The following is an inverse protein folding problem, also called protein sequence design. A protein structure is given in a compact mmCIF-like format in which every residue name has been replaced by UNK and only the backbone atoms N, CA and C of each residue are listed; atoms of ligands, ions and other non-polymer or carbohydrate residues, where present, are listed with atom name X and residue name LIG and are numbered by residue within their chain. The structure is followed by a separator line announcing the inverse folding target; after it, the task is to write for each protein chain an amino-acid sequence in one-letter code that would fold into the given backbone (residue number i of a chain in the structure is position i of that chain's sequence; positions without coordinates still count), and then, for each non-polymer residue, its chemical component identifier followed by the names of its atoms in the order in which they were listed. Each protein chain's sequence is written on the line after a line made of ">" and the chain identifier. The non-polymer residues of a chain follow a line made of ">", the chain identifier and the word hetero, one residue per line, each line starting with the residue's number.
data_IF_372856747584
#
_entry.id   IF_372856747584
#
_cell.length_a   1.000
_cell.length_b   1.000
_cell.length_c   1.000
_cell.angle_alpha   90.00
_cell.angle_beta   90.00
_cell.angle_gamma   90.00
#
_symmetry.space_group_name_H-M   'P 1'
#
loop_
_entity.id
_entity.type
_entity.pdbx_description
1 polymer ?
#
# COMPACT_ATOMS: atom_id res chain seq x y z
N UNK A 1 -43.26 59.09 -0.64
CA UNK A 1 -42.62 59.18 -0.52
C UNK A 1 -41.85 58.83 0.18
N UNK A 2 -40.54 58.48 -0.16
CA UNK A 2 -39.13 58.43 0.72
C UNK A 2 -38.85 56.81 0.78
N UNK A 3 -38.30 55.74 -0.11
CA UNK A 3 -37.55 54.93 -0.05
C UNK A 3 -36.32 54.60 1.35
N UNK A 4 -36.01 53.38 1.72
CA UNK A 4 -34.77 52.88 2.52
C UNK A 4 -34.40 51.66 1.86
N UNK A 5 -33.48 51.62 0.92
CA UNK A 5 -32.56 50.48 0.52
C UNK A 5 -32.02 50.06 1.42
N UNK A 6 -31.51 49.11 1.89
CA UNK A 6 -31.02 48.62 2.81
C UNK A 6 -30.07 47.62 1.78
N UNK A 7 -29.19 48.33 1.40
CA UNK A 7 -28.15 47.55 0.90
C UNK A 7 -27.33 46.36 1.67
N UNK A 8 -27.63 45.30 2.00
CA UNK A 8 -27.17 44.34 3.00
C UNK A 8 -25.58 43.69 1.93
N UNK A 9 -24.58 44.63 2.76
CA UNK A 9 -23.14 44.51 2.72
C UNK A 9 -22.85 43.11 2.81
N UNK A 10 -23.07 42.12 2.96
CA UNK A 10 -22.53 40.76 3.37
C UNK A 10 -21.03 40.44 3.75
N UNK A 11 -20.62 40.81 4.64
CA UNK A 11 -19.28 40.81 5.50
C UNK A 11 -18.11 39.64 4.66
N UNK A 12 -16.89 40.14 4.40
CA UNK A 12 -15.76 39.67 3.24
C UNK A 12 -15.00 38.84 4.06
N UNK A 13 -15.23 39.35 5.25
CA UNK A 13 -14.56 38.56 6.33
C UNK A 13 -14.58 37.14 6.95
N UNK A 14 -15.82 36.67 6.39
CA UNK A 14 -16.10 35.08 6.92
C UNK A 14 -15.58 34.19 5.52
N UNK A 15 -15.67 34.90 4.31
CA UNK A 15 -15.18 33.68 3.70
C UNK A 15 -13.24 33.81 3.73
N UNK A 16 -12.78 34.73 3.94
CA UNK A 16 -11.04 34.95 4.26
C UNK A 16 -10.70 34.06 5.25
N UNK A 17 -11.22 33.94 6.41
CA UNK A 17 -11.00 33.32 7.28
C UNK A 17 -11.28 32.09 7.14
N UNK A 18 -12.27 31.07 6.54
CA UNK A 18 -12.66 29.99 6.38
C UNK A 18 -11.51 29.64 5.19
N UNK A 19 -10.94 30.31 4.30
CA UNK A 19 -9.75 30.15 3.56
C UNK A 19 -8.65 30.02 3.95
N UNK A 20 -8.39 30.68 5.21
CA UNK A 20 -7.32 30.23 6.00
C UNK A 20 -6.81 29.27 6.50
N UNK A 21 -8.13 29.24 7.72
CA UNK A 21 -8.35 27.91 8.26
C UNK A 21 -8.25 26.54 7.21
N UNK A 22 -8.60 26.80 6.24
CA UNK A 22 -8.54 25.26 5.18
C UNK A 22 -7.01 24.90 4.87
N UNK A 23 -6.61 26.30 4.61
CA UNK A 23 -5.19 25.95 3.98
C UNK A 23 -4.09 25.24 4.96
N UNK A 24 -4.48 26.08 6.64
CA UNK A 24 -3.77 25.83 7.31
C UNK A 24 -4.06 24.08 7.67
N UNK A 25 -5.59 23.55 7.98
CA UNK A 25 -5.69 22.14 7.66
C UNK A 25 -5.03 21.17 7.20
N UNK A 26 -5.08 21.78 5.67
CA UNK A 26 -4.80 21.13 4.58
C UNK A 26 -3.01 21.24 4.68
N UNK A 27 -1.88 21.89 4.65
CA UNK A 27 -0.80 21.60 5.26
C UNK A 27 -0.39 20.73 6.22
N UNK A 28 -1.16 21.11 7.64
CA UNK A 28 -1.08 20.06 8.40
C UNK A 28 -1.14 18.49 8.28
N UNK A 29 -1.72 18.66 7.66
CA UNK A 29 -2.86 17.40 7.12
C UNK A 29 -1.54 16.36 6.45
N UNK A 30 -1.11 17.34 5.41
CA UNK A 30 -0.42 16.69 3.95
C UNK A 30 1.28 16.47 4.72
N UNK A 31 1.85 17.66 5.94
CA UNK A 31 2.53 17.75 6.37
C UNK A 31 2.89 16.42 7.05
N UNK A 32 1.90 16.27 8.36
CA UNK A 32 1.60 15.26 8.88
C UNK A 32 1.76 13.44 8.10
N UNK A 33 1.32 13.42 6.98
CA UNK A 33 1.22 12.54 6.03
C UNK A 33 3.04 12.75 5.40
N UNK A 34 3.74 13.35 5.21
CA UNK A 34 4.68 13.47 4.68
C UNK A 34 5.57 13.30 5.38
N UNK A 35 5.50 13.37 6.82
CA UNK A 35 6.80 13.42 8.03
C UNK A 35 6.18 11.54 8.50
N UNK A 36 5.18 11.32 8.47
CA UNK A 36 5.21 9.78 8.31
C UNK A 36 5.59 8.82 7.53
N UNK A 37 5.58 9.19 6.37
CA UNK A 37 5.73 8.52 4.86
C UNK A 37 7.94 8.91 5.18
N UNK A 38 7.91 9.87 5.34
CA UNK A 38 9.14 9.98 6.11
C UNK A 38 10.35 8.92 6.51
N UNK A 39 9.34 8.78 8.05
CA UNK A 39 10.00 8.23 9.36
C UNK A 39 9.40 6.87 8.97
N UNK A 40 8.93 6.36 7.96
CA UNK A 40 8.23 5.05 7.84
C UNK A 40 9.38 4.23 6.85
N UNK A 41 9.47 5.19 5.69
CA UNK A 41 10.27 4.87 4.74
C UNK A 41 12.05 5.28 5.44
N UNK A 42 12.31 5.99 5.95
CA UNK A 42 13.23 5.85 6.98
C UNK A 42 13.67 4.31 7.69
N UNK A 43 12.78 3.84 8.00
CA UNK A 43 12.85 2.80 9.23
C UNK A 43 13.03 1.58 8.65
N UNK A 44 12.17 1.37 7.21
CA UNK A 44 11.85 0.54 6.27
C UNK A 44 13.41 0.61 5.31
N UNK A 45 13.93 1.45 5.39
CA UNK A 45 15.75 1.31 4.84
C UNK A 45 16.63 0.85 5.64
N UNK A 46 16.20 1.21 6.87
CA UNK A 46 17.66 0.58 8.13
C UNK A 46 17.38 -0.65 8.19
N UNK A 47 16.16 -1.22 8.38
CA UNK A 47 15.60 -2.51 8.71
C UNK A 47 16.14 -3.09 7.33
N UNK A 48 15.73 -2.88 6.60
CA UNK A 48 16.35 -3.73 4.94
C UNK A 48 17.93 -3.37 5.03
N UNK A 49 18.63 -2.52 5.10
CA UNK A 49 20.35 -2.63 5.11
C UNK A 49 20.94 -3.21 6.51
N UNK A 50 20.43 -3.46 7.74
CA UNK A 50 20.74 -4.19 8.49
C UNK A 50 20.49 -5.78 8.44
N UNK A 51 19.23 -5.99 7.88
CA UNK A 51 18.79 -7.77 6.96
C UNK A 51 20.08 -8.14 6.22
N UNK A 52 19.95 -7.40 4.73
CA UNK A 52 21.33 -7.42 4.04
C UNK A 52 22.78 -7.68 4.50
N UNK A 53 23.13 -7.11 6.05
CA UNK A 53 24.58 -7.00 6.41
C UNK A 53 24.38 -8.57 7.12
N UNK A 54 23.09 -8.88 7.29
CA UNK A 54 23.01 -10.80 7.62
C UNK A 54 23.47 -11.59 6.93
N UNK A 55 23.23 -11.19 5.39
CA UNK A 55 23.10 -12.43 4.50
C UNK A 55 22.20 -12.96 4.38
N UNK A 56 21.74 -13.99 3.49
CA UNK A 56 20.88 -14.37 3.32
C UNK A 56 21.57 -16.13 3.44
N UNK A 57 20.81 -17.11 3.58
CA UNK A 57 20.85 -18.58 3.28
C UNK A 57 21.05 -19.32 1.91
N UNK A 58 22.27 -19.43 1.53
CA UNK A 58 22.35 -20.12 0.59
C UNK A 58 21.33 -21.51 0.12
N UNK A 59 20.57 -21.47 -1.21
CA UNK A 59 19.69 -22.55 -1.60
C UNK A 59 20.29 -22.81 -2.64
N UNK A 60 19.61 -24.59 -2.79
CA UNK A 60 20.33 -25.02 -4.33
C UNK A 60 19.16 -24.28 -5.23
N UNK A 61 19.93 -24.33 -6.14
CA UNK A 61 19.13 -23.60 -7.45
C UNK A 61 19.95 -22.44 -7.34
N UNK A 62 20.93 -21.58 -6.77
CA UNK A 62 21.44 -20.62 -6.54
C UNK A 62 21.04 -19.35 -6.57
N UNK A 63 19.76 -19.01 -6.10
CA UNK A 63 19.51 -18.36 -4.93
C UNK A 63 19.42 -18.76 -3.03
N UNK A 64 18.92 -17.50 -2.76
CA UNK A 64 19.48 -17.06 -1.38
C UNK A 64 18.05 -16.94 -0.74
N UNK A 65 17.48 -17.58 -0.04
CA UNK A 65 16.72 -17.43 1.39
C UNK A 65 16.94 -16.17 2.58
N UNK A 66 15.50 -15.25 2.13
CA UNK A 66 15.84 -14.69 3.47
C UNK A 66 15.69 -14.98 4.69
N UNK A 67 16.25 -14.10 6.22
CA UNK A 67 16.23 -14.91 7.24
C UNK A 67 15.07 -14.34 8.16
N UNK A 68 14.99 -13.58 7.02
CA UNK A 68 13.20 -13.09 7.76
C UNK A 68 11.85 -13.97 8.20
N UNK A 69 12.26 -14.99 7.56
CA UNK A 69 11.22 -16.11 7.77
C UNK A 69 11.49 -17.00 8.66
N UNK A 70 13.06 -16.96 9.42
CA UNK A 70 13.58 -18.37 10.24
C UNK A 70 13.71 -17.26 11.62
N UNK A 71 13.75 -18.43 13.27
CA UNK A 71 14.10 -17.78 13.99
C UNK A 71 15.47 -18.05 14.05
N UNK A 72 16.34 -16.66 14.48
CA UNK A 72 17.59 -16.83 14.60
C UNK A 72 17.69 -17.01 16.47
N UNK A 73 18.98 -17.41 16.55
CA UNK A 73 19.90 -18.14 18.10
C UNK A 73 18.69 -17.20 19.35
N UNK A 74 17.96 -17.66 20.02
CA UNK A 74 17.36 -17.24 20.88
C UNK A 74 16.05 -16.47 21.14
N UNK A 75 15.39 -16.49 19.49
CA UNK A 75 14.20 -15.91 19.41
C UNK A 75 12.89 -17.21 19.72
N UNK A 76 11.67 -16.90 20.02
CA UNK A 76 10.70 -17.55 20.05
C UNK A 76 10.08 -16.77 18.19
N UNK A 77 8.78 -18.14 18.27
CA UNK A 77 8.17 -18.00 17.30
C UNK A 77 7.12 -16.84 17.51
N UNK A 78 6.63 -16.36 18.32
CA UNK A 78 6.10 -14.99 18.35
C UNK A 78 6.82 -13.85 18.48
N UNK A 79 8.09 -14.13 18.65
CA UNK A 79 8.84 -13.00 18.45
C UNK A 79 9.20 -12.72 17.22
N UNK A 80 9.60 -13.41 16.33
CA UNK A 80 9.71 -13.69 14.77
C UNK A 80 8.70 -12.90 13.81
N UNK A 81 7.24 -13.64 14.75
CA UNK A 81 6.11 -12.72 13.99
C UNK A 81 5.99 -11.74 14.30
N UNK A 82 5.74 -11.24 15.19
CA UNK A 82 6.33 -9.40 15.76
C UNK A 82 6.54 -8.87 15.19
N UNK A 83 8.06 -9.08 15.22
CA UNK A 83 9.22 -8.68 14.31
C UNK A 83 9.11 -8.08 13.01
N UNK A 84 8.60 -9.49 12.32
CA UNK A 84 8.23 -9.63 10.40
C UNK A 84 6.98 -8.33 10.28
N UNK A 85 5.83 -8.66 11.37
CA UNK A 85 5.03 -7.94 11.58
C UNK A 85 4.62 -6.12 11.69
N UNK A 86 5.71 -5.95 12.63
CA UNK A 86 6.34 -4.64 12.57
C UNK A 86 7.14 -4.08 11.89
N UNK A 87 7.52 -4.42 10.96
CA UNK A 87 8.50 -4.53 10.02
C UNK A 87 7.35 -4.21 8.59
N UNK A 88 6.49 -4.96 8.06
CA UNK A 88 5.70 -5.42 7.37
C UNK A 88 4.79 -4.36 7.72
N UNK A 89 4.25 -3.85 8.60
CA UNK A 89 3.30 -2.85 8.42
C UNK A 89 3.70 -1.22 8.33
N UNK A 90 4.91 -0.80 9.08
CA UNK A 90 5.97 -0.06 8.98
C UNK A 90 6.61 0.40 7.18
N UNK A 91 7.01 -1.10 6.24
CA UNK A 91 6.80 -0.97 5.28
C UNK A 91 6.01 -1.11 4.13
N UNK A 92 4.42 -1.31 4.72
CA UNK A 92 2.85 -0.76 3.95
C UNK A 92 3.06 0.55 4.21
N UNK A 93 2.81 1.55 5.12
CA UNK A 93 2.88 2.77 5.88
C UNK A 93 3.39 3.44 4.64
N UNK A 94 4.58 3.09 4.58
CA UNK A 94 5.48 4.32 3.62
C UNK A 94 4.93 3.79 2.04
N UNK A 95 4.60 2.70 1.67
CA UNK A 95 4.28 2.53 0.55
C UNK A 95 2.85 2.57 0.15
N UNK A 96 2.32 2.69 1.14
CA UNK A 96 0.55 3.17 0.72
C UNK A 96 0.18 3.91 0.84
N UNK A 97 0.76 4.89 2.16
CA UNK A 97 0.49 6.38 2.35
C UNK A 97 0.27 7.22 1.24
N UNK A 98 1.34 7.51 0.35
CA UNK A 98 1.22 8.33 -0.49
C UNK A 98 -0.13 8.31 -1.34
N UNK A 99 -0.73 6.97 -1.61
CA UNK A 99 -2.13 7.08 -2.82
C UNK A 99 -3.21 6.80 -1.59
N UNK A 100 -3.11 6.76 -0.58
CA UNK A 100 -4.10 6.86 0.48
C UNK A 100 -4.29 8.54 1.15
N UNK A 101 -3.43 9.06 1.62
CA UNK A 101 -3.41 10.83 1.89
C UNK A 101 -4.38 11.44 1.33
N UNK A 102 -4.43 11.26 -0.30
CA UNK A 102 -5.55 11.67 -1.02
C UNK A 102 -6.79 11.25 -0.81
N UNK A 103 -6.85 10.22 -0.45
CA UNK A 103 -8.35 9.53 -0.07
C UNK A 103 -8.72 10.04 1.05
N UNK A 104 -8.10 10.40 1.81
CA UNK A 104 -8.07 10.51 3.81
C UNK A 104 -8.38 11.71 3.59
N UNK A 105 -7.46 12.73 2.53
CA UNK A 105 -8.04 14.01 2.71
C UNK A 105 -9.70 14.25 1.76
N UNK A 106 -10.01 13.85 0.66
CA UNK A 106 -11.52 13.73 0.15
C UNK A 106 -12.37 13.61 1.39
N UNK A 107 -12.40 12.32 2.09
CA UNK A 107 -12.96 11.96 3.14
C UNK A 107 -13.18 13.14 4.32
N UNK A 108 -12.04 13.90 4.72
CA UNK A 108 -12.28 14.76 5.63
C UNK A 108 -12.82 15.89 4.90
N UNK A 109 -12.99 16.21 3.74
CA UNK A 109 -13.42 17.78 3.19
C UNK A 109 -14.93 17.19 3.11
N UNK A 110 -15.30 15.85 2.68
CA UNK A 110 -16.87 15.76 2.53
C UNK A 110 -17.30 15.90 4.39
N UNK A 111 -16.32 15.57 4.90
CA UNK A 111 -17.32 15.75 6.64
C UNK A 111 -16.80 16.96 7.49
N UNK A 112 -15.53 18.23 6.77
CA UNK A 112 -15.74 18.97 7.40
C UNK A 112 -16.64 20.13 7.80
N UNK A 113 -17.73 20.08 7.33
CA UNK A 113 -19.29 21.06 7.32
C UNK A 113 -19.90 19.80 8.73
N UNK A 114 -19.85 18.84 9.00
CA UNK A 114 -20.79 18.17 9.60
C UNK A 114 -20.28 17.41 10.83
N UNK A 115 -18.50 17.23 11.01
CA UNK A 115 -17.99 16.48 12.10
C UNK A 115 -17.69 16.98 13.09
N UNK A 116 -17.86 18.21 12.88
CA UNK A 116 -16.90 19.02 14.00
C UNK A 116 -15.48 18.30 14.56
N UNK A 117 -15.17 18.65 16.10
CA UNK A 117 -14.17 18.34 16.83
C UNK A 117 -14.11 16.64 16.48
N UNK A 118 -14.92 15.54 15.70
CA UNK A 118 -14.27 14.57 15.81
C UNK A 118 -13.84 14.14 14.52
N UNK A 119 -13.47 14.58 13.16
CA UNK A 119 -13.65 15.12 12.45
C UNK A 119 -11.73 13.98 11.96
N UNK A 120 -10.58 14.39 12.74
CA UNK A 120 -9.41 13.88 13.18
C UNK A 120 -9.50 12.33 13.47
N UNK A 121 -10.65 12.20 14.62
CA UNK A 121 -10.75 10.25 15.14
C UNK A 121 -11.27 9.49 13.98
N UNK A 122 -12.34 10.10 13.48
CA UNK A 122 -13.18 9.85 11.88
C UNK A 122 -12.34 9.00 11.27
N UNK A 123 -11.17 9.77 10.61
CA UNK A 123 -10.45 10.05 10.00
C UNK A 123 -8.94 9.20 10.52
N UNK A 124 -8.53 8.71 11.39
CA UNK A 124 -7.81 7.69 11.64
C UNK A 124 -8.11 6.53 12.21
N UNK A 125 -9.20 6.66 12.31
CA UNK A 125 -9.85 5.36 12.14
C UNK A 125 -9.94 4.74 10.74
N UNK A 126 -10.41 5.33 9.62
CA UNK A 126 -10.78 5.25 8.43
C UNK A 126 -9.06 4.13 8.27
N UNK A 127 -7.99 5.50 8.76
CA UNK A 127 -6.44 4.73 8.20
C UNK A 127 -6.50 3.69 9.21
N UNK A 128 -6.33 3.30 10.41
CA UNK A 128 -6.49 2.38 10.90
C UNK A 128 -6.89 0.65 10.36
N UNK A 129 -8.37 1.38 10.08
CA UNK A 129 -9.26 -0.32 9.45
C UNK A 129 -8.33 -0.13 8.27
N UNK A 130 -7.83 0.62 7.57
CA UNK A 130 -7.29 0.50 6.07
C UNK A 130 -6.05 -0.56 6.35
N UNK A 131 -5.01 0.21 7.42
CA UNK A 131 -3.93 -0.70 7.80
C UNK A 131 -4.06 -2.30 8.37
N UNK A 132 -5.19 -2.28 9.26
CA UNK A 132 -5.68 -3.70 10.00
C UNK A 132 -5.72 -4.48 8.98
N UNK A 133 -6.41 -4.46 7.59
CA UNK A 133 -6.32 -5.51 6.68
C UNK A 133 -5.06 -5.44 6.38
N UNK A 134 -4.07 -4.59 5.66
CA UNK A 134 -2.87 -4.92 5.56
C UNK A 134 -1.50 -5.79 6.60
N UNK A 135 -2.16 -5.64 7.60
CA UNK A 135 -1.94 -6.66 8.99
C UNK A 135 -2.03 -7.91 8.68
N UNK A 136 -3.29 -8.15 8.71
CA UNK A 136 -4.07 -9.33 8.17
C UNK A 136 -2.96 -9.86 7.31
N UNK A 137 -3.48 -9.42 6.14
CA UNK A 137 -2.33 -9.71 5.21
C UNK A 137 -0.58 -10.11 5.33
N UNK A 138 -0.06 -9.17 5.90
CA UNK A 138 0.90 -9.69 6.31
C UNK A 138 1.10 -11.38 7.13
N UNK A 139 0.16 -11.35 8.25
CA UNK A 139 -0.15 -12.64 9.05
C UNK A 139 -0.24 -13.67 8.10
N UNK A 140 -0.53 -13.50 6.97
CA UNK A 140 -1.08 -14.13 5.99
C UNK A 140 0.47 -14.58 5.67
N UNK A 141 1.05 -13.42 4.82
CA UNK A 141 2.60 -13.85 4.09
C UNK A 141 3.44 -14.57 5.00
N UNK A 142 3.24 -13.80 6.44
CA UNK A 142 4.66 -14.48 7.42
C UNK A 142 4.10 -16.29 7.18
N UNK A 143 2.55 -16.68 7.53
CA UNK A 143 2.84 -18.31 7.60
C UNK A 143 2.98 -19.06 6.54
N UNK A 144 2.50 -18.31 5.20
CA UNK A 144 2.97 -18.46 3.66
C UNK A 144 4.52 -18.97 3.78
N UNK A 145 5.18 -17.88 3.82
CA UNK A 145 6.78 -17.70 3.96
C UNK A 145 7.35 -18.54 4.74
N UNK A 146 6.98 -18.70 5.72
CA UNK A 146 7.42 -19.59 6.55
C UNK A 146 7.33 -21.48 6.11
N UNK A 147 5.82 -21.11 5.82
CA UNK A 147 5.87 -22.73 4.94
C UNK A 147 6.47 -22.84 3.89
N UNK A 148 7.12 -22.12 3.24
CA UNK A 148 7.38 -22.39 1.84
C UNK A 148 8.80 -22.41 2.08
N UNK A 149 9.53 -21.49 3.15
CA UNK A 149 10.90 -21.43 3.50
C UNK A 149 11.37 -23.29 4.16
N UNK A 150 10.15 -23.93 5.27
CA UNK A 150 10.22 -25.05 5.76
C UNK A 150 10.36 -25.78 4.71
N UNK A 151 9.43 -26.40 4.22
CA UNK A 151 9.30 -26.89 2.14
C UNK A 151 10.69 -26.70 1.83
N UNK A 152 11.31 -25.59 1.38
CA UNK A 152 12.54 -25.33 0.33
C UNK A 152 13.62 -26.03 1.10
N UNK A 153 13.57 -25.81 2.29
CA UNK A 153 14.81 -26.55 3.27
C UNK A 153 14.14 -28.24 3.25
N UNK A 154 13.59 -28.82 3.20
CA UNK A 154 13.18 -30.59 3.37
C UNK A 154 13.67 -30.72 2.29
N UNK A 155 13.04 -30.23 1.03
CA UNK A 155 12.94 -30.83 -0.36
C UNK A 155 13.84 -30.28 -1.27
N UNK A 156 15.63 -30.28 -1.86
CA UNK A 156 16.35 -29.79 -2.37
C UNK A 156 16.06 -29.64 -3.90
N UNK A 157 15.02 -30.61 -4.48
CA UNK A 157 14.70 -30.55 -5.86
C UNK A 157 13.37 -29.27 -6.08
N UNK A 158 12.69 -29.29 -4.79
CA UNK A 158 11.56 -28.16 -4.84
C UNK A 158 12.64 -26.95 -4.83
N UNK A 159 13.60 -26.97 -4.10
CA UNK A 159 14.49 -25.43 -3.62
C UNK A 159 14.98 -25.36 -5.12
N UNK A 160 15.71 -25.94 -6.26
CA UNK A 160 16.19 -25.65 -7.26
C UNK A 160 14.55 -25.35 -8.44
N UNK A 161 13.68 -25.42 -8.28
CA UNK A 161 12.78 -25.19 -9.14
C UNK A 161 12.06 -23.70 -8.49
N UNK A 162 12.66 -22.66 -7.55
CA UNK A 162 12.35 -21.88 -6.79
C UNK A 162 12.64 -20.37 -7.76
N UNK A 163 13.46 -20.62 -8.25
CA UNK A 163 13.42 -19.75 -9.55
C UNK A 163 12.50 -19.49 -10.63
N UNK A 164 12.26 -20.50 -11.20
CA UNK A 164 11.72 -20.46 -12.09
C UNK A 164 9.77 -19.80 -12.16
N UNK A 165 9.53 -20.64 -10.86
CA UNK A 165 8.58 -20.28 -9.79
C UNK A 165 8.60 -18.92 -9.65
N UNK A 166 9.39 -18.01 -9.28
CA UNK A 166 9.14 -16.83 -8.92
C UNK A 166 9.15 -16.30 -10.29
N UNK A 167 9.75 -16.32 -11.23
CA UNK A 167 9.75 -15.66 -12.47
C UNK A 167 8.01 -15.97 -13.65
N UNK A 168 7.50 -17.30 -13.07
CA UNK A 168 6.04 -17.68 -13.53
C UNK A 168 5.27 -17.19 -12.17
N UNK A 169 5.60 -16.31 -10.96
CA UNK A 169 4.43 -15.72 -10.39
C UNK A 169 4.60 -14.25 -10.70
N UNK A 170 5.71 -13.78 -11.16
CA UNK A 170 6.28 -12.57 -11.68
C UNK A 170 5.07 -12.10 -12.80
N UNK A 171 5.38 -12.96 -13.70
CA UNK A 171 4.46 -13.02 -15.27
C UNK A 171 3.39 -13.26 -14.96
N UNK A 172 2.77 -13.65 -14.34
CA UNK A 172 1.52 -13.88 -13.69
C UNK A 172 0.33 -12.74 -12.99
N UNK A 173 1.46 -11.62 -12.01
CA UNK A 173 1.49 -11.16 -11.88
C UNK A 173 1.09 -9.75 -12.98
N UNK A 174 2.01 -9.43 -13.97
CA UNK A 174 2.29 -8.77 -15.13
C UNK A 174 1.25 -9.00 -15.89
N UNK A 175 0.51 -10.19 -15.98
CA UNK A 175 -0.40 -10.51 -16.46
C UNK A 175 -2.09 -10.18 -16.29
N UNK A 176 -2.50 -10.15 -14.64
CA UNK A 176 -2.95 -9.73 -14.10
C UNK A 176 -3.77 -8.54 -14.82
N UNK A 177 -2.07 -7.46 -14.69
CA UNK A 177 -2.20 -6.13 -14.74
C UNK A 177 -3.55 -5.60 -16.25
N UNK A 178 -3.45 -6.67 -17.33
CA UNK A 178 -4.20 -6.11 -18.47
C UNK A 178 -5.89 -6.89 -18.17
N UNK A 179 -5.91 -7.29 -17.21
CA UNK A 179 -7.10 -7.68 -16.75
C UNK A 179 -8.92 -7.43 -16.86
N UNK A 180 -9.28 -7.18 -17.50
CA UNK A 180 -10.41 -6.21 -16.83
C UNK A 180 -11.20 -6.72 -15.13
N UNK A 181 -10.56 -7.47 -14.48
CA UNK A 181 -10.74 -6.98 -13.50
C UNK A 181 -9.70 -6.54 -12.29
N UNK A 182 -8.41 -6.14 -12.79
CA UNK A 182 -7.80 -4.71 -12.50
C UNK A 182 -8.69 -3.73 -12.75
N UNK A 183 -9.08 -2.98 -13.95
CA UNK A 183 -9.71 -2.21 -14.25
C UNK A 183 -10.65 -1.78 -13.28
N UNK A 184 -11.74 -2.86 -12.93
CA UNK A 184 -13.02 -2.80 -12.05
C UNK A 184 -12.56 -2.31 -10.79
N UNK A 185 -11.09 -2.90 -10.15
CA UNK A 185 -10.95 -2.71 -8.53
C UNK A 185 -10.27 -1.58 -8.89
N UNK A 186 -9.04 -0.98 -9.53
CA UNK A 186 -8.06 0.24 -9.66
C UNK A 186 -9.99 1.07 -10.07
N UNK A 187 -11.20 1.01 -10.31
CA UNK A 187 -12.07 1.71 -10.70
C UNK A 187 -12.48 2.12 -8.66
N UNK A 188 -12.75 1.07 -7.96
CA UNK A 188 -13.61 1.22 -6.96
C UNK A 188 -12.18 1.88 -5.89
N UNK A 189 -11.02 1.70 -5.89
CA UNK A 189 -10.18 2.78 -4.98
C UNK A 189 -10.17 3.50 -5.23
N UNK A 190 -11.02 4.35 -6.63
CA UNK A 190 -10.88 6.06 -6.97
C UNK A 190 -11.94 6.46 -6.43
N UNK A 191 -13.17 5.30 -6.17
CA UNK A 191 -14.77 6.12 -5.80
C UNK A 191 -14.01 6.64 -4.56
N UNK A 192 -14.86 7.87 -4.07
CA UNK A 192 -15.08 8.60 -3.06
C UNK A 192 -16.23 8.44 -2.71
N UNK A 193 -16.60 8.39 -1.49
CA UNK A 193 -18.43 8.36 -0.72
C UNK A 193 -18.52 10.11 -1.05
N UNK A 194 -19.28 9.74 -2.18
CA UNK A 194 -20.20 11.62 -2.15
C UNK A 194 -21.24 11.33 -2.96
N UNK A 195 -21.89 10.36 -3.75
CA UNK A 195 -22.38 9.82 -4.68
C UNK A 195 -23.70 9.36 -3.89
N UNK A 196 -24.57 10.02 -2.93
CA UNK A 196 -25.71 9.21 -2.77
C UNK A 196 -25.84 8.60 -1.07
N UNK A 197 -24.77 7.93 -0.83
CA UNK A 197 -24.48 7.59 0.46
C UNK A 197 -24.62 8.94 1.35
N UNK A 198 -25.09 8.58 2.66
CA UNK A 198 -24.72 9.55 3.94
C UNK A 198 -23.50 9.02 4.80
N UNK A 199 -22.67 9.78 4.34
CA UNK A 199 -21.49 9.96 5.09
C UNK A 199 -21.44 9.28 6.76
N UNK A 200 -20.71 8.48 6.60
CA UNK A 200 -20.82 7.87 8.64
C UNK A 200 -20.54 9.05 9.48
N UNK A 201 -21.20 9.19 10.56
CA UNK A 201 -20.52 10.40 11.20
C UNK A 201 -20.15 9.08 12.67
N UNK A 202 -20.68 8.27 12.62
CA UNK A 202 -20.54 7.22 13.75
C UNK A 202 -18.90 6.19 13.66
N UNK A 203 -18.43 6.10 14.58
CA UNK A 203 -17.32 5.58 14.50
C UNK A 203 -17.42 4.43 14.21
N UNK A 204 -18.40 3.39 14.44
CA UNK A 204 -18.09 1.76 13.43
C UNK A 204 -18.61 1.90 12.09
N UNK A 205 -19.36 3.09 11.40
CA UNK A 205 -19.01 3.17 10.45
C UNK A 205 -17.54 3.59 9.63
N UNK A 206 -17.38 4.86 10.14
CA UNK A 206 -15.72 5.32 9.83
C UNK A 206 -14.64 3.88 9.90
N UNK A 207 -14.58 2.92 10.49
CA UNK A 207 -13.66 1.59 10.35
C UNK A 207 -14.69 1.13 9.56
N UNK A 208 -15.41 0.77 9.56
CA UNK A 208 -15.76 -0.24 8.26
C UNK A 208 -15.79 0.19 6.55
N UNK A 209 -15.95 1.70 7.07
CA UNK A 209 -15.19 1.90 5.94
C UNK A 209 -13.50 1.89 5.12
N UNK A 210 -13.05 2.31 6.45
CA UNK A 210 -11.64 2.14 6.12
C UNK A 210 -11.31 0.41 5.84
N UNK A 211 -11.87 -0.35 6.66
CA UNK A 211 -11.80 -1.90 5.84
C UNK A 211 -12.30 -2.15 4.82
N UNK A 212 -12.90 -1.44 4.00
CA UNK A 212 -13.38 -1.88 2.90
C UNK A 212 -12.55 -1.24 1.57
N UNK A 213 -12.07 0.21 2.49
CA UNK A 213 -11.28 1.11 1.31
C UNK A 213 -9.67 -0.19 1.13
N UNK A 214 -9.10 -0.70 2.34
CA UNK A 214 -7.95 -1.37 3.14
C UNK A 214 -8.06 -2.82 1.65
N UNK A 215 -9.25 -3.46 1.71
CA UNK A 215 -9.95 -5.05 0.76
C UNK A 215 -9.68 -4.49 -0.60
N UNK A 216 -10.53 -3.50 -0.98
CA UNK A 216 -10.15 -2.91 -2.45
C UNK A 216 -8.86 -2.27 -2.83
N UNK A 217 -8.27 -2.18 -1.59
CA UNK A 217 -6.55 -1.76 -2.20
C UNK A 217 -5.76 -2.97 -1.90
N UNK A 218 -6.08 -3.98 -1.29
CA UNK A 218 -5.15 -5.00 -1.62
C UNK A 218 -5.73 -5.59 -2.54
N UNK A 219 -6.85 -5.96 -3.19
CA UNK A 219 -7.31 -6.44 -4.30
C UNK A 219 -6.46 -5.85 -5.45
N UNK A 220 -6.47 -4.40 -5.55
CA UNK A 220 -5.73 -3.47 -6.77
C UNK A 220 -4.83 -3.91 -6.63
N UNK A 221 -3.69 -3.52 -5.66
CA UNK A 221 -2.25 -4.20 -5.21
C UNK A 221 -1.69 -5.44 -5.48
N UNK A 222 -2.55 -6.59 -5.38
CA UNK A 222 -1.90 -7.93 -4.91
C UNK A 222 -1.09 -8.46 -6.16
N UNK A 223 -1.39 -8.57 -7.66
CA UNK A 223 -0.27 -8.57 -8.39
C UNK A 223 1.19 -7.93 -7.96
N UNK A 224 0.89 -6.65 -7.40
CA UNK A 224 2.23 -5.92 -7.30
C UNK A 224 3.47 -6.00 -6.30
N UNK A 225 1.86 -6.25 -4.93
CA UNK A 225 2.67 -6.72 -3.60
C UNK A 225 2.86 -8.33 -3.53
N UNK A 226 2.40 -9.24 -4.73
CA UNK A 226 3.07 -10.50 -4.37
C UNK A 226 4.27 -10.68 -5.38
N UNK A 227 4.46 -9.36 -6.26
CA UNK A 227 6.05 -9.81 -6.96
C UNK A 227 6.67 -9.18 -6.09
N UNK A 228 6.52 -8.27 -4.90
CA UNK A 228 7.56 -7.90 -3.45
C UNK A 228 8.15 -8.66 -2.83
N UNK A 229 6.63 -10.05 -2.32
CA UNK A 229 6.82 -11.05 -1.38
C UNK A 229 8.18 -11.85 -2.29
N UNK A 230 7.87 -12.54 -4.05
CA UNK A 230 8.58 -13.73 -4.11
C UNK A 230 10.00 -13.25 -4.85
N UNK A 231 9.82 -11.74 -4.95
CA UNK A 231 11.66 -11.45 -5.63
C UNK A 231 12.52 -10.56 -4.79
N UNK A 232 11.42 -10.41 -3.49
CA UNK A 232 12.50 -9.54 -2.27
C UNK A 232 11.82 -8.73 -1.43
N UNK A 233 10.70 -9.14 -0.38
CA UNK A 233 10.38 -8.13 0.89
C UNK A 233 11.54 -7.34 1.16
N UNK A 234 13.03 -7.21 1.43
CA UNK A 234 13.99 -7.05 1.89
C UNK A 234 14.42 -5.78 0.64
N UNK A 235 14.36 -6.34 -0.59
CA UNK A 235 14.73 -5.12 -1.97
C UNK A 235 14.66 -3.68 -1.85
N UNK A 236 15.22 -2.69 -1.34
CA UNK A 236 15.05 -1.09 -1.53
C UNK A 236 14.46 -0.88 -2.64
N UNK A 237 15.19 -1.12 -3.94
CA UNK A 237 14.85 -1.06 -5.12
C UNK A 237 13.33 -1.56 -5.75
N UNK A 238 12.75 -2.18 -5.56
CA UNK A 238 11.76 -3.86 -5.94
C UNK A 238 10.44 -3.05 -5.42
N UNK A 239 11.11 -2.66 -3.61
CA UNK A 239 9.58 -1.75 -3.05
C UNK A 239 9.60 -0.34 -3.67
N UNK A 240 10.78 0.43 -4.19
CA UNK A 240 10.81 1.49 -4.32
C UNK A 240 9.91 1.82 -5.71
N UNK A 241 10.43 0.52 -7.07
CA UNK A 241 9.44 0.02 -8.32
C UNK A 241 8.33 -0.10 -7.70
N UNK A 242 7.73 -0.56 -7.15
CA UNK A 242 6.36 -1.37 -6.65
C UNK A 242 5.70 0.07 -6.12
N UNK A 243 5.93 0.51 -5.07
CA UNK A 243 5.55 2.14 -4.74
C UNK A 243 5.21 2.58 -5.77
N UNK A 244 6.21 3.07 -6.58
CA UNK A 244 5.86 4.30 -7.50
C UNK A 244 4.76 3.87 -8.58
N UNK A 245 5.22 2.29 -9.04
CA UNK A 245 3.67 1.79 -9.46
C UNK A 245 2.11 1.87 -9.15
N UNK A 246 2.11 1.50 -7.74
CA UNK A 246 1.11 1.52 -7.01
C UNK A 246 0.32 3.03 -7.18
N UNK A 247 1.39 4.18 -7.29
CA UNK A 247 0.76 5.45 -6.71
C UNK A 247 0.53 6.35 -8.14
N UNK A 248 1.29 5.72 -8.89
CA UNK A 248 1.04 6.21 -10.03
C UNK A 248 -0.02 5.71 -10.72
N UNK A 249 -0.47 4.53 -10.70
CA UNK A 249 -1.87 4.08 -11.19
C UNK A 249 -3.98 4.20 -10.56
N UNK A 250 -2.97 4.47 -9.20
CA UNK A 250 -3.84 5.49 -8.07
C UNK A 250 -4.51 6.86 -8.53
N UNK A 251 -3.04 7.26 -8.62
CA UNK A 251 -3.45 9.13 -8.32
C UNK A 251 -3.52 9.54 -10.31
N UNK A 252 -3.01 8.19 -11.58
CA UNK A 252 -3.64 8.79 -12.63
C UNK A 252 -5.09 9.36 -12.70
N UNK A 253 -5.12 9.71 -13.97
CA UNK A 253 -6.54 10.56 -13.87
C UNK A 253 -7.38 9.65 -14.46
N UNK A 254 -8.75 9.77 -14.15
CA UNK A 254 -10.12 9.33 -14.69
C UNK A 254 -9.76 8.87 -15.92
N UNK A 255 -10.19 7.66 -16.29
CA UNK A 255 -10.23 6.56 -17.86
C UNK A 255 -8.44 6.41 -18.42
N UNK A 256 -7.43 7.19 -17.42
CA UNK A 256 -5.63 6.62 -17.82
C UNK A 256 -5.18 5.20 -16.95
N UNK A 257 -5.53 5.68 -15.85
CA UNK A 257 -4.84 4.88 -14.94
C UNK A 257 -4.99 3.25 -15.49
N UNK A 258 -5.76 2.75 -16.63
CA UNK A 258 -5.97 1.11 -16.65
C UNK A 258 -4.83 1.57 -17.80
N UNK A 259 -4.37 2.01 -18.84
CA UNK A 259 -3.75 2.35 -19.91
C UNK A 259 -2.25 2.23 -18.82
N UNK A 260 -2.26 3.17 -17.81
CA UNK A 260 -0.76 3.30 -17.38
C UNK A 260 -0.58 1.30 -16.59
N UNK A 261 -1.71 0.75 -16.08
CA UNK A 261 -1.96 -0.55 -15.41
C UNK A 261 -0.74 -1.22 -16.41
N UNK A 262 -1.81 -0.98 -17.80
CA UNK A 262 -0.90 -1.99 -18.93
C UNK A 262 0.55 -1.72 -19.47
N UNK A 263 1.14 -0.43 -19.16
CA UNK A 263 2.22 -0.30 -19.16
C UNK A 263 3.16 -0.96 -18.36
N UNK A 264 2.76 -0.49 -17.07
CA UNK A 264 3.31 -1.69 -16.06
C UNK A 264 3.62 -2.47 -16.04
N UNK A 265 2.45 -3.68 -17.08
CA UNK A 265 2.12 -4.97 -17.16
C UNK A 265 3.35 -5.52 -18.31
N UNK A 266 3.02 -4.55 -18.87
CA UNK A 266 4.75 -4.93 -19.96
C UNK A 266 5.81 -4.81 -19.39
N UNK A 267 6.39 -4.07 -18.89
CA UNK A 267 7.68 -4.15 -17.92
C UNK A 267 7.56 -5.61 -17.15
N UNK A 268 6.30 -5.52 -16.44
CA UNK A 268 6.50 -7.00 -15.00
C UNK A 268 7.08 -7.93 -16.13
N UNK A 269 5.70 -8.13 -17.59
CA UNK A 269 5.81 -9.21 -17.84
C UNK A 269 7.26 -9.82 -18.71
N UNK A 270 8.16 -8.85 -19.18
CA UNK A 270 9.50 -8.41 -19.64
C UNK A 270 10.15 -9.27 -18.56
N UNK A 271 10.23 -8.10 -17.25
CA UNK A 271 11.06 -9.15 -16.25
C UNK A 271 10.11 -10.37 -15.34
N UNK A 272 9.83 -11.11 -15.55
CA UNK A 272 9.12 -12.33 -15.85
C UNK A 272 9.70 -13.09 -16.16
N UNK A 273 9.75 -12.74 -18.16
CA UNK A 273 10.31 -14.04 -19.00
C UNK A 273 11.77 -13.64 -18.93
N UNK A 274 12.67 -12.34 -18.11
CA UNK A 274 13.65 -12.54 -17.70
C UNK A 274 14.59 -13.35 -16.74
N UNK A 275 13.62 -13.76 -15.82
CA UNK A 275 13.73 -14.16 -14.43
C UNK A 275 13.85 -15.68 -14.83
N UNK A 276 12.81 -16.37 -15.66
CA UNK A 276 13.13 -17.53 -16.48
C UNK A 276 13.97 -17.72 -17.49
N UNK A 277 14.07 -16.82 -18.24
CA UNK A 277 15.61 -17.18 -18.92
C UNK A 277 16.89 -17.37 -18.27
N UNK A 278 17.19 -16.16 -17.41
CA UNK A 278 18.41 -16.08 -16.15
C UNK A 278 18.11 -18.25 -15.55
N UNK A 279 17.09 -18.50 -15.23
CA UNK A 279 16.50 -19.42 -14.26
C UNK A 279 16.71 -20.75 -14.98
N UNK A 280 16.52 -20.85 -16.18
CA UNK A 280 16.73 -22.16 -17.19
C UNK A 280 18.05 -22.08 -18.11
N UNK A 281 19.11 -20.81 -17.68
CA UNK A 281 20.46 -21.03 -18.28
C UNK A 281 20.68 -20.21 -19.15
N UNK A 282 19.18 -19.20 -19.86
CA UNK A 282 19.45 -18.48 -21.41
C UNK A 282 20.04 -17.39 -21.40
N UNK A 283 20.56 -17.39 -20.01
CA UNK A 283 20.88 -15.26 -19.84
C UNK A 283 22.64 -15.58 -19.14
#
# INVERSE_FOLDING_TARGET
>A
MSDARATGQGRPHGAFLRHTVFRRAFFTFHGLCALLFAASAAATFRWCASMSAMGGMPMPGGWTMSMAWLPMCGQTWPGVAASFLGMWLVMMVAMMLPSLAPTLWRYREALARVAGKRLDLLAILVGAGYFFIWTLWGLAAFAVGVALAALAMQMPALARVVPVAIGLVVLGAGALQFTNWKARQLGCCREVPGCGCRLPLDVGAAWRYGLRLGLHCSYCCAGLTTILLVVGVMDVWVMAGVTAAITVERLAPAGEGFGVARVIGVVIVGEGLALIGRAVGLG
#
